data_IF_959326354440
#
_entry.id   IF_959326354440
#
_cell.length_a   1.000
_cell.length_b   1.000
_cell.length_c   1.000
_cell.angle_alpha   90.00
_cell.angle_beta   90.00
_cell.angle_gamma   90.00
#
_symmetry.space_group_name_H-M   'P 1'
#
loop_
_entity.id
_entity.type
_entity.pdbx_description
1 polymer ?
#
# COMPACT_ATOMS: atom_id res chain seq x y z
N UNK A 1 -40.79 -18.94 -7.95
CA UNK A 1 -39.08 -18.67 -8.08
C UNK A 1 -39.01 -17.34 -7.95
N UNK A 2 -38.65 -17.02 -6.57
CA UNK A 2 -38.39 -15.63 -6.72
C UNK A 2 -36.80 -15.37 -6.71
N UNK A 3 -36.29 -14.51 -7.66
CA UNK A 3 -34.72 -13.77 -7.30
C UNK A 3 -34.01 -13.37 -6.08
N UNK A 4 -33.77 -14.09 -5.82
CA UNK A 4 -32.52 -13.83 -3.80
C UNK A 4 -32.12 -12.57 -4.85
N UNK A 5 -32.35 -11.20 -4.84
CA UNK A 5 -31.61 -9.93 -5.00
C UNK A 5 -30.46 -9.83 -3.85
N UNK A 6 -29.30 -10.26 -4.15
CA UNK A 6 -28.02 -10.65 -3.20
C UNK A 6 -27.71 -9.34 -3.35
N UNK A 7 -28.11 -8.28 -2.14
CA UNK A 7 -27.53 -6.76 -2.28
C UNK A 7 -25.92 -7.34 -2.35
N UNK A 8 -24.61 -6.84 -3.33
CA UNK A 8 -23.27 -6.61 -3.44
C UNK A 8 -22.78 -6.64 -1.77
N UNK A 9 -22.14 -7.47 -1.34
CA UNK A 9 -21.38 -7.25 0.34
C UNK A 9 -20.64 -5.73 -0.27
N UNK A 10 -20.68 -4.85 1.05
CA UNK A 10 -20.54 -3.79 1.19
C UNK A 10 -18.85 -3.95 0.86
N UNK A 11 -18.04 -3.50 0.03
CA UNK A 11 -17.14 -3.15 -0.78
C UNK A 11 -16.28 -3.21 0.32
N UNK A 12 -15.32 -4.26 0.80
CA UNK A 12 -14.59 -3.50 1.74
C UNK A 12 -13.63 -2.16 1.78
N UNK A 13 -13.65 -1.39 2.43
CA UNK A 13 -12.80 -0.28 2.18
C UNK A 13 -11.17 -0.50 2.00
N UNK A 14 -10.72 0.14 0.66
CA UNK A 14 -9.28 -0.43 0.76
C UNK A 14 -8.40 0.24 1.57
N UNK A 15 -8.84 1.19 2.28
CA UNK A 15 -7.64 2.16 3.26
C UNK A 15 -7.66 1.01 4.19
N UNK A 16 -8.78 0.26 5.15
CA UNK A 16 -8.77 -0.23 6.13
C UNK A 16 -7.92 -1.73 6.07
N UNK A 17 -8.17 -2.14 4.50
CA UNK A 17 -7.72 -3.46 4.55
C UNK A 17 -5.74 -2.94 4.04
N UNK A 18 -5.67 -1.87 3.87
CA UNK A 18 -4.46 -1.38 3.41
C UNK A 18 -3.36 -1.32 4.68
N UNK A 19 -3.80 -0.91 5.51
CA UNK A 19 -3.29 -0.22 6.81
C UNK A 19 -2.76 -1.01 7.36
N UNK A 20 -2.86 -2.48 7.69
CA UNK A 20 -2.21 -3.14 8.30
C UNK A 20 -0.88 -3.89 6.99
N UNK A 21 -0.95 -3.73 6.07
CA UNK A 21 0.10 -4.15 4.82
C UNK A 21 1.29 -2.58 5.04
N UNK A 22 0.79 -1.75 5.24
CA UNK A 22 1.67 -0.36 5.04
C UNK A 22 2.59 -0.03 6.47
N UNK A 23 2.18 -1.08 8.18
CA UNK A 23 2.98 -0.79 8.87
C UNK A 23 3.90 -1.61 9.12
N UNK A 24 3.97 -2.75 8.56
CA UNK A 24 4.81 -3.70 8.40
C UNK A 24 5.85 -3.60 7.91
N UNK A 25 7.25 -4.41 7.96
CA UNK A 25 8.07 -4.27 7.17
C UNK A 25 8.60 -5.63 6.86
N UNK A 26 9.30 -5.79 5.66
CA UNK A 26 9.70 -6.92 4.72
C UNK A 26 8.92 -7.72 3.92
N UNK A 27 7.82 -6.95 3.53
CA UNK A 27 6.56 -7.81 2.62
C UNK A 27 7.08 -8.35 1.40
N UNK A 28 7.22 -9.34 1.20
CA UNK A 28 7.16 -9.76 0.12
C UNK A 28 5.98 -9.64 -0.95
N UNK A 29 6.12 -9.29 -2.09
CA UNK A 29 5.11 -9.19 -3.12
C UNK A 29 4.99 -10.73 -3.31
N UNK A 30 5.58 -11.69 -3.99
CA UNK A 30 5.06 -13.17 -4.34
C UNK A 30 4.75 -13.63 -2.98
N UNK A 31 4.70 -13.31 -1.88
CA UNK A 31 4.27 -14.39 -0.74
C UNK A 31 3.06 -13.66 0.08
N UNK A 32 2.03 -12.26 -0.75
CA UNK A 32 0.95 -11.90 -0.80
C UNK A 32 0.07 -12.77 -1.67
N UNK A 33 -1.79 -13.16 -1.05
CA UNK A 33 -2.15 -12.88 -1.78
C UNK A 33 -2.76 -12.24 -2.65
N UNK A 34 -3.53 -12.67 -3.61
CA UNK A 34 -3.66 -11.88 -4.65
C UNK A 34 -4.40 -10.76 -4.66
N UNK A 35 -5.62 -10.55 -3.85
CA UNK A 35 -5.98 -9.43 -3.86
C UNK A 35 -5.30 -8.74 -2.56
N UNK A 36 -4.06 -9.07 -1.90
CA UNK A 36 -3.34 -8.17 -0.94
C UNK A 36 -2.11 -7.32 -1.76
N UNK A 37 -1.87 -8.58 -3.01
CA UNK A 37 -0.94 -7.99 -3.86
C UNK A 37 -1.55 -7.04 -4.68
N UNK A 38 -2.80 -7.26 -5.01
CA UNK A 38 -3.63 -6.38 -5.83
C UNK A 38 -3.31 -4.54 -5.02
N UNK A 39 -3.96 -4.88 -3.81
CA UNK A 39 -3.59 -3.53 -3.13
C UNK A 39 -2.05 -2.91 -2.60
N UNK A 40 -1.68 -3.84 -2.52
CA UNK A 40 -0.09 -3.26 -2.24
C UNK A 40 0.72 -2.51 -3.67
N UNK A 41 -0.19 -3.10 -4.52
CA UNK A 41 0.48 -2.77 -6.12
C UNK A 41 -0.43 -1.30 -6.63
N UNK A 42 -2.09 -1.45 -6.03
CA UNK A 42 -2.68 -0.31 -6.32
C UNK A 42 -2.58 0.79 -5.46
N UNK A 43 -1.81 0.94 -4.17
CA UNK A 43 -1.06 1.35 -3.63
C UNK A 43 0.02 2.82 -3.92
N UNK A 44 0.86 1.87 -4.42
CA UNK A 44 1.99 2.66 -5.35
C UNK A 44 1.47 3.47 -6.63
N UNK A 45 0.79 2.53 -7.54
CA UNK A 45 0.28 2.76 -8.00
C UNK A 45 -0.57 4.39 -7.98
N UNK A 46 -1.40 4.20 -6.79
CA UNK A 46 -1.65 5.70 -6.56
C UNK A 46 -0.88 6.92 -6.08
N UNK A 47 0.17 6.34 -5.76
CA UNK A 47 1.24 7.57 -5.10
C UNK A 47 2.30 7.91 -6.20
N UNK A 48 1.74 7.64 -7.79
CA UNK A 48 2.53 7.49 -8.78
C UNK A 48 2.08 9.01 -9.55
N UNK A 49 3.35 10.28 -10.27
CA UNK A 49 2.08 11.25 -11.31
C UNK A 49 1.83 10.54 -12.22
N UNK A 50 0.53 11.18 -12.89
CA UNK A 50 -0.33 10.95 -13.92
C UNK A 50 0.69 11.50 -15.31
N UNK A 51 1.90 12.07 -15.11
CA UNK A 51 2.57 12.11 -16.27
C UNK A 51 3.28 11.06 -17.15
N UNK A 52 3.77 10.87 -18.51
CA UNK A 52 4.58 9.55 -19.21
C UNK A 52 6.07 10.17 -18.33
N UNK A 53 6.49 9.18 -18.40
CA UNK A 53 7.86 9.51 -17.76
C UNK A 53 8.62 8.23 -18.61
N UNK A 54 10.08 8.93 -19.25
CA UNK A 54 11.18 7.66 -19.60
C UNK A 54 11.93 6.40 -18.51
N UNK A 55 11.95 5.97 -18.63
CA UNK A 55 12.79 4.47 -18.10
C UNK A 55 13.19 5.33 -16.71
N UNK A 56 14.55 6.16 -16.90
CA UNK A 56 15.26 6.47 -15.59
C UNK A 56 14.01 7.83 -14.74
N UNK A 57 12.74 8.06 -15.38
CA UNK A 57 12.06 8.34 -14.13
C UNK A 57 11.43 7.62 -13.79
N UNK A 58 10.57 6.81 -14.33
CA UNK A 58 10.03 5.71 -13.51
C UNK A 58 10.83 5.14 -12.54
N UNK A 59 11.97 4.93 -13.02
CA UNK A 59 13.05 4.36 -11.98
C UNK A 59 12.90 5.37 -10.99
N UNK A 60 13.32 6.45 -10.80
CA UNK A 60 13.68 7.55 -9.90
C UNK A 60 11.72 7.48 -8.86
N UNK A 61 10.85 7.31 -9.68
CA UNK A 61 9.75 7.62 -8.79
C UNK A 61 9.14 6.21 -7.90
N UNK A 62 9.77 4.92 -8.62
CA UNK A 62 9.31 3.47 -7.73
C UNK A 62 10.19 3.81 -6.56
N UNK A 63 11.70 3.95 -6.92
CA UNK A 63 12.36 4.51 -5.82
C UNK A 63 12.25 5.08 -4.41
N UNK A 64 11.43 6.58 -5.37
CA UNK A 64 10.73 7.21 -3.92
C UNK A 64 9.75 6.68 -3.55
N UNK A 65 8.59 6.17 -3.64
CA UNK A 65 7.78 5.30 -3.69
C UNK A 65 8.40 4.13 -2.06
N UNK A 66 9.31 3.01 -2.65
CA UNK A 66 10.22 2.65 -1.99
C UNK A 66 10.81 3.60 -0.43
N UNK A 67 11.07 4.15 -0.32
CA UNK A 67 11.93 5.24 0.20
C UNK A 67 10.75 5.78 1.39
N UNK A 68 9.92 6.00 0.98
CA UNK A 68 8.74 6.71 1.43
C UNK A 68 7.30 5.40 1.58
N UNK A 69 6.10 6.29 1.29
CA UNK A 69 4.64 5.20 1.45
C UNK A 69 4.64 3.69 1.33
N UNK A 70 5.55 2.93 0.56
CA UNK A 70 5.81 1.55 -0.09
C UNK A 70 6.52 1.32 0.83
N UNK A 71 7.41 1.45 1.85
CA UNK A 71 8.62 0.90 2.44
C UNK A 71 8.81 0.12 2.88
N UNK A 72 7.14 -0.61 3.45
CA UNK A 72 7.25 -1.74 3.99
C UNK A 72 7.08 -3.03 3.02
N UNK A 73 7.43 -2.71 1.39
CA UNK A 73 7.73 -4.09 0.79
C UNK A 73 9.40 -3.92 0.82
N UNK A 74 9.37 -5.06 0.34
CA UNK A 74 10.84 -5.95 0.22
C UNK A 74 11.01 -6.33 -0.84
N UNK A 75 11.28 -5.54 -1.75
CA UNK A 75 11.82 -5.64 -3.47
C UNK A 75 12.46 -4.20 -4.25
N UNK A 76 13.01 -4.67 -5.19
CA UNK A 76 13.32 -3.53 -5.46
C UNK A 76 12.40 -2.92 -7.16
N UNK A 77 13.04 -1.55 -7.27
CA UNK A 77 12.34 -0.80 -8.26
C UNK A 77 11.93 -1.56 -9.24
N UNK A 78 12.71 -2.60 -9.81
CA UNK A 78 12.70 -3.18 -11.31
C UNK A 78 12.27 -4.27 -11.01
N UNK A 79 12.06 -5.08 -9.97
CA UNK A 79 11.02 -6.12 -9.87
C UNK A 79 9.74 -5.25 -9.61
N UNK A 80 9.18 -4.59 -8.45
CA UNK A 80 8.30 -3.51 -8.46
C UNK A 80 7.36 -3.13 -9.77
N UNK A 81 8.53 -2.59 -10.93
CA UNK A 81 8.13 -1.95 -12.16
C UNK A 81 7.22 -2.85 -12.46
N UNK A 82 8.05 -4.42 -12.87
CA UNK A 82 7.69 -5.58 -13.69
C UNK A 82 6.27 -5.96 -12.77
N UNK A 83 6.11 -6.01 -11.59
CA UNK A 83 5.06 -6.61 -11.03
C UNK A 83 3.75 -5.24 -11.51
N UNK A 84 3.82 -4.03 -11.59
CA UNK A 84 2.56 -2.93 -11.79
C UNK A 84 2.49 -2.74 -13.38
N UNK A 85 3.35 -3.17 -14.21
CA UNK A 85 3.64 -3.45 -15.69
C UNK A 85 2.45 -4.53 -15.61
N UNK A 86 3.19 -6.50 -15.40
CA UNK A 86 2.05 -7.05 -15.47
C UNK A 86 0.87 -7.21 -14.94
N UNK A 87 0.72 -6.54 -13.76
CA UNK A 87 -1.00 -6.45 -13.14
C UNK A 87 -1.77 -5.42 -13.96
N UNK A 88 -1.10 -4.83 -14.57
CA UNK A 88 -2.07 -3.96 -15.90
C UNK A 88 -1.99 -2.37 -15.34
N UNK A 89 -1.51 -1.66 -13.54
CA UNK A 89 -1.25 -0.70 -13.03
C UNK A 89 -0.41 0.16 -13.74
N UNK A 90 0.59 -0.25 -14.48
CA UNK A 90 1.45 0.68 -15.12
C UNK A 90 1.80 0.49 -16.72
N UNK A 91 1.16 0.75 -17.49
CA UNK A 91 1.13 1.07 -18.66
C UNK A 91 2.50 1.30 -19.50
N UNK A 92 3.42 0.80 -20.14
CA UNK A 92 4.70 1.11 -21.12
C UNK A 92 4.22 0.67 -22.77
N UNK A 93 5.21 1.88 -23.27
CA UNK A 93 5.05 1.68 -25.07
C UNK A 93 5.57 0.63 -25.44
N UNK A 94 5.28 -0.21 -26.94
CA UNK A 94 5.79 -1.15 -27.22
C UNK A 94 7.72 -1.73 -27.20
N UNK A 95 8.38 -0.27 -26.94
CA UNK A 95 9.58 -0.13 -27.09
C UNK A 95 9.99 -0.10 -25.27
N UNK A 96 9.45 0.05 -24.43
CA UNK A 96 9.40 0.31 -22.79
C UNK A 96 10.36 1.21 -22.89
N UNK A 97 10.37 2.56 -23.62
CA UNK A 97 11.15 3.87 -23.36
C UNK A 97 10.05 4.78 -22.54
N UNK A 98 8.88 4.46 -22.81
CA UNK A 98 8.15 5.06 -22.04
C UNK A 98 6.28 4.45 -20.92
N UNK A 99 6.46 5.26 -20.00
CA UNK A 99 5.85 4.46 -18.91
C UNK A 99 4.85 5.66 -18.13
N UNK A 100 3.52 5.11 -18.21
CA UNK A 100 2.80 5.85 -17.21
C UNK A 100 2.18 4.97 -16.46
N UNK A 101 1.18 5.59 -15.31
CA UNK A 101 0.53 5.14 -14.68
C UNK A 101 -1.03 4.43 -15.57
N UNK A 102 -1.52 3.58 -15.59
CA UNK A 102 -2.76 3.29 -16.09
C UNK A 102 -3.71 4.27 -15.37
N UNK A 103 -4.66 5.02 -16.14
CA UNK A 103 -6.39 5.41 -15.66
C UNK A 103 -6.93 4.26 -15.18
N UNK A 104 -7.98 4.71 -14.22
CA UNK A 104 -9.14 3.90 -13.72
C UNK A 104 -9.56 3.27 -15.03
N UNK A 105 -10.19 3.33 -16.03
CA UNK A 105 -10.68 3.31 -17.08
C UNK A 105 -9.80 1.57 -17.91
N UNK A 106 -8.68 1.99 -17.81
CA UNK A 106 -7.97 1.21 -18.30
C UNK A 106 -7.42 0.18 -17.75
N UNK A 107 -7.47 -0.22 -16.26
CA UNK A 107 -7.20 -1.19 -15.34
C UNK A 107 -8.37 -2.59 -15.93
N UNK A 108 -7.27 -3.74 -15.91
CA UNK A 108 -8.42 -4.98 -15.56
C UNK A 108 -9.68 -4.72 -14.91
N UNK A 109 -10.85 -5.61 -15.37
CA UNK A 109 -12.06 -5.11 -14.90
C UNK A 109 -11.70 -5.68 -13.63
N UNK A 110 -11.10 -6.73 -13.22
CA UNK A 110 -10.90 -6.86 -11.61
C UNK A 110 -10.64 -6.12 -10.86
N UNK A 111 -9.93 -4.80 -11.61
CA UNK A 111 -9.27 -3.98 -10.49
C UNK A 111 -9.73 -2.74 -10.51
N UNK A 112 -11.03 -2.80 -11.38
CA UNK A 112 -11.51 -1.46 -12.01
C UNK A 112 -12.08 -0.71 -10.43
N UNK A 113 -12.45 -1.21 -9.98
CA UNK A 113 -13.45 -1.24 -8.58
C UNK A 113 -12.33 -0.42 -7.48
N UNK A 114 -11.55 -0.88 -7.15
CA UNK A 114 -10.30 -0.40 -6.61
C UNK A 114 -9.81 0.33 -6.90
N UNK A 115 -9.54 0.38 -8.19
CA UNK A 115 -8.63 1.11 -9.03
C UNK A 115 -9.28 3.19 -8.89
N UNK A 116 -10.65 2.85 -8.88
CA UNK A 116 -11.54 4.23 -8.70
C UNK A 116 -11.66 4.13 -7.07
N UNK A 117 -11.37 3.45 -6.48
CA UNK A 117 -11.79 3.60 -4.28
C UNK A 117 -10.25 4.31 -4.41
N UNK A 118 -9.07 3.80 -4.92
CA UNK A 118 -7.87 4.48 -4.27
C UNK A 118 -7.39 5.77 -5.19
N UNK A 119 -7.76 6.05 -6.27
CA UNK A 119 -8.06 7.27 -7.04
C UNK A 119 -8.99 8.34 -5.99
N UNK A 120 -10.25 8.05 -5.59
CA UNK A 120 -10.54 8.69 -4.47
C UNK A 120 -10.05 9.25 -3.51
N UNK A 121 -9.31 8.10 -2.83
CA UNK A 121 -8.79 8.44 -1.41
C UNK A 121 -7.49 8.99 -1.65
N UNK A 122 -6.63 8.94 -2.11
CA UNK A 122 -5.57 9.66 -2.58
C UNK A 122 -5.11 10.81 -4.30
N UNK A 123 -6.33 10.95 -4.02
CA UNK A 123 -6.52 12.35 -5.13
C UNK A 123 -5.16 13.23 -4.72
N UNK A 124 -4.21 13.84 -5.32
CA UNK A 124 -3.50 14.91 -5.40
C UNK A 124 -1.65 13.88 -4.42
N UNK A 125 -2.04 12.62 -4.67
CA UNK A 125 -0.74 12.15 -4.32
C UNK A 125 -0.40 12.12 -3.12
N UNK A 126 -1.33 11.85 -1.60
CA UNK A 126 -1.42 11.68 -0.69
C UNK A 126 -0.54 10.62 -0.52
N UNK A 127 -0.46 9.78 -0.53
CA UNK A 127 0.05 8.25 -0.16
C UNK A 127 0.95 8.25 1.09
N UNK A 128 2.41 9.07 0.77
CA UNK A 128 3.15 9.19 1.99
C UNK A 128 2.82 9.84 3.38
N UNK A 129 1.92 10.87 3.34
CA UNK A 129 1.01 11.42 4.32
C UNK A 129 0.33 10.72 4.86
N UNK A 130 -0.61 9.72 4.52
CA UNK A 130 -0.85 8.66 4.92
C UNK A 130 -0.61 7.52 5.56
N UNK A 131 0.53 7.20 4.70
CA UNK A 131 1.49 6.26 5.23
C UNK A 131 2.04 6.46 6.75
N UNK A 132 2.97 7.79 6.76
CA UNK A 132 3.50 8.14 7.74
C UNK A 132 2.43 8.21 8.79
N UNK A 133 1.47 8.64 9.14
CA UNK A 133 0.24 9.12 9.60
C UNK A 133 0.09 7.70 10.53
N UNK A 134 -0.06 6.72 9.39
CA UNK A 134 -0.29 5.64 10.11
C UNK A 134 0.55 4.85 10.74
N UNK A 135 2.26 4.98 10.76
CA UNK A 135 3.23 4.32 11.52
C UNK A 135 3.71 5.08 12.27
N UNK A 136 3.49 6.28 13.00
CA UNK A 136 2.96 7.30 13.74
C UNK A 136 2.55 7.14 14.73
N UNK A 137 1.11 6.55 14.83
CA UNK A 137 -0.20 6.39 15.09
C UNK A 137 0.41 4.77 16.34
N UNK A 138 1.07 3.67 14.87
CA UNK A 138 1.09 2.70 15.41
C UNK A 138 2.72 2.66 16.07
N UNK A 139 3.54 3.38 16.17
CA UNK A 139 4.81 3.30 17.41
C UNK A 139 4.13 4.03 18.74
N UNK A 140 3.42 5.33 18.46
CA UNK A 140 2.40 5.80 20.26
C UNK A 140 1.61 4.79 20.87
N UNK A 141 1.31 3.81 19.74
CA UNK A 141 0.21 3.02 20.79
C UNK A 141 1.69 1.76 21.14
N UNK A 142 2.65 1.66 20.34
CA UNK A 142 3.31 0.80 21.35
C UNK A 142 4.21 1.44 21.87
N UNK A 143 4.60 2.37 22.20
CA UNK A 143 5.43 3.20 23.48
C UNK A 143 4.15 3.00 24.38
N UNK A 144 2.99 3.53 24.45
CA UNK A 144 2.04 4.02 25.03
C UNK A 144 1.73 2.27 26.02
N UNK A 145 1.76 0.83 25.19
CA UNK A 145 1.93 -0.33 25.89
C UNK A 145 3.16 -0.57 26.79
N UNK A 146 4.09 -0.18 26.12
CA UNK A 146 5.39 -0.30 27.29
C UNK A 146 5.16 0.60 28.42
N UNK A 147 5.13 1.69 28.46
CA UNK A 147 5.01 2.88 29.50
C UNK A 147 3.56 2.11 30.70
N UNK A 148 2.89 1.66 29.80
CA UNK A 148 1.93 0.80 30.93
C UNK A 148 2.96 -0.95 31.61
N UNK A 149 3.12 -1.26 30.67
CA UNK A 149 3.54 -2.61 31.59
C UNK A 149 4.46 -2.35 32.26
N UNK A 150 5.79 -1.33 32.33
CA UNK A 150 6.86 -0.80 33.27
C UNK A 150 6.29 -0.25 34.23
N UNK A 151 4.85 0.24 34.23
CA UNK A 151 4.19 1.31 35.53
C UNK A 151 3.42 -0.06 36.23
N UNK A 152 3.15 -1.22 35.82
CA UNK A 152 2.28 -2.29 36.36
C UNK A 152 2.97 -3.55 36.86
N UNK A 153 4.44 -3.27 36.89
CA UNK A 153 5.47 -3.95 37.52
C UNK A 153 5.65 -3.46 38.65
N UNK A 154 4.90 -4.44 40.13
CA UNK A 154 5.14 -4.78 41.43
C UNK A 154 6.99 -4.86 41.63
N UNK A 155 7.18 -3.59 42.36
CA UNK A 155 8.62 -3.81 42.41
C UNK A 155 9.24 -4.65 43.69
N UNK A 156 10.09 -5.07 42.71
CA UNK A 156 10.77 -6.66 42.96
C UNK A 156 11.51 -5.75 44.25
N UNK A 157 10.88 -6.71 45.71
CA UNK A 157 11.72 -7.29 46.43
C UNK A 157 12.40 -6.23 47.59
N UNK A 158 11.82 -5.57 48.36
CA UNK A 158 12.88 -5.06 49.59
C UNK A 158 13.13 -6.32 50.38
N UNK A 159 14.20 -6.45 50.85
CA UNK A 159 14.69 -6.89 51.60
C UNK A 159 14.27 -6.85 52.63
N UNK A 160 13.21 -8.01 53.75
CA UNK A 160 13.71 -7.60 55.06
C UNK A 160 14.33 -8.11 56.00
N UNK A 161 14.70 -7.10 57.19
CA UNK A 161 15.44 -6.70 57.78
C UNK A 161 16.01 -8.02 58.89
#
# INVERSE_FOLDING_TARGET
MRATDTAPAPEADPLAALAPLVVKRGVALGGLGEGQRALALGFVWAGLGRGVLAEPGVNAALKAQLAGAARCLATDHVELRRWLCDAGWLRRDAWGREYRRAAPAELPAALLGLGVALEQAFDGGATDAWAEGLRAAREAERSARRRSHEQGRPGAGQPAP
#
